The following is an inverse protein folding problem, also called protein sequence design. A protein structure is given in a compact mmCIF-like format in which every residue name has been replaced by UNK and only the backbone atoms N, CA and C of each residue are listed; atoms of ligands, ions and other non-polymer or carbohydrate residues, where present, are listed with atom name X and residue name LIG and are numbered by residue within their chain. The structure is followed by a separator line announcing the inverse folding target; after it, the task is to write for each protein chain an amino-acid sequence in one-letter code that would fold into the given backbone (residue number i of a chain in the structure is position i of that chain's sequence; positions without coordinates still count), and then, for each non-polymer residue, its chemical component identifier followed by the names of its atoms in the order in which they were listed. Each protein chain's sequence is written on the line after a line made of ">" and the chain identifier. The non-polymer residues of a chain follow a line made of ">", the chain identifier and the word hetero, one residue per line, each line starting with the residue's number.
data_IF_798318997458
#
_entry.id   IF_798318997458
#
_cell.length_a   1.000
_cell.length_b   1.000
_cell.length_c   1.000
_cell.angle_alpha   90.00
_cell.angle_beta   90.00
_cell.angle_gamma   90.00
#
_symmetry.space_group_name_H-M   'P 1'
#
loop_
_entity.id
_entity.type
_entity.pdbx_description
1 polymer ?
#
# COMPACT_ATOMS: atom_id res chain seq x y z
N UNK A 1 47.88 -43.25 62.49
CA UNK A 1 48.59 -42.05 61.67
C UNK A 1 48.09 -41.80 60.00
N UNK A 2 47.52 -41.34 59.69
CA UNK A 2 46.44 -40.23 59.95
C UNK A 2 45.57 -40.16 58.38
N UNK A 3 44.50 -39.30 59.28
CA UNK A 3 43.18 -39.56 58.16
C UNK A 3 42.56 -38.05 59.12
N UNK A 4 41.94 -37.45 58.25
CA UNK A 4 41.09 -36.47 58.49
C UNK A 4 40.89 -34.96 58.20
N UNK A 5 40.97 -34.78 57.44
CA UNK A 5 40.11 -33.14 57.06
C UNK A 5 39.42 -32.33 58.09
N UNK A 6 40.15 -30.53 58.44
CA UNK A 6 39.58 -30.04 59.30
C UNK A 6 38.87 -29.05 58.42
N UNK A 7 38.09 -28.49 57.71
CA UNK A 7 37.79 -27.37 56.52
C UNK A 7 36.12 -27.17 57.71
N UNK A 8 36.00 -26.14 58.26
CA UNK A 8 34.65 -25.58 58.76
C UNK A 8 34.27 -25.02 57.78
N UNK A 9 32.96 -25.41 56.94
CA UNK A 9 31.73 -24.72 56.51
C UNK A 9 30.30 -24.35 57.35
N UNK A 10 29.93 -23.16 57.44
CA UNK A 10 29.14 -22.59 57.96
C UNK A 10 27.59 -22.94 58.17
N UNK A 11 27.27 -23.18 59.07
CA UNK A 11 25.08 -23.46 59.80
C UNK A 11 24.66 -23.08 58.75
N UNK A 12 23.69 -23.49 58.29
CA UNK A 12 23.04 -23.47 57.61
C UNK A 12 21.99 -21.45 57.93
N UNK A 13 21.75 -21.20 56.45
CA UNK A 13 20.34 -20.06 56.74
C UNK A 13 19.56 -20.73 55.84
N UNK A 14 18.07 -21.48 56.41
CA UNK A 14 17.05 -21.65 56.09
C UNK A 14 16.07 -20.10 56.16
N UNK A 15 16.30 -19.89 54.72
CA UNK A 15 14.91 -19.07 53.49
C UNK A 15 14.52 -19.52 53.17
N UNK A 16 13.05 -20.04 53.44
CA UNK A 16 12.20 -20.29 52.24
C UNK A 16 11.85 -19.28 51.15
N UNK A 17 12.71 -20.17 50.42
CA UNK A 17 12.67 -19.89 48.84
C UNK A 17 10.42 -19.64 48.59
N UNK A 18 10.24 -18.44 48.44
CA UNK A 18 8.58 -18.93 47.59
C UNK A 18 8.46 -19.46 46.25
N UNK A 19 7.83 -20.58 46.36
CA UNK A 19 7.40 -21.32 44.90
C UNK A 19 6.35 -20.78 44.29
N UNK A 20 7.00 -20.39 43.50
CA UNK A 20 5.61 -19.72 42.40
C UNK A 20 5.37 -18.15 42.18
N UNK A 21 5.93 -17.83 41.96
CA UNK A 21 5.69 -16.54 40.66
C UNK A 21 5.93 -17.34 39.40
N UNK A 22 4.36 -17.60 39.09
CA UNK A 22 4.02 -17.75 38.01
C UNK A 22 4.14 -17.09 37.18
N UNK A 23 5.36 -17.28 36.56
CA UNK A 23 5.75 -15.61 35.21
C UNK A 23 4.57 -15.98 34.16
N UNK A 24 3.78 -14.43 34.57
CA UNK A 24 2.72 -13.72 33.60
C UNK A 24 2.92 -14.53 32.45
N UNK A 25 1.99 -15.64 31.67
CA UNK A 25 2.19 -15.46 30.03
C UNK A 25 2.34 -14.43 29.36
N UNK A 26 3.62 -13.90 28.40
CA UNK A 26 3.87 -13.45 27.62
C UNK A 26 3.01 -12.82 26.96
N UNK A 27 2.61 -11.12 27.58
CA UNK A 27 1.39 -10.73 26.71
C UNK A 27 2.02 -11.03 25.48
N UNK A 28 1.53 -11.64 24.54
CA UNK A 28 1.52 -11.56 23.19
C UNK A 28 0.59 -10.37 22.60
N UNK A 29 1.44 -9.55 21.82
CA UNK A 29 1.20 -8.47 21.37
C UNK A 29 -0.46 -8.60 20.22
N UNK A 30 -1.51 -8.57 20.96
CA UNK A 30 -2.62 -8.72 20.13
C UNK A 30 -3.28 -7.35 20.09
N UNK A 31 -2.68 -6.34 20.82
CA UNK A 31 -3.31 -4.62 20.96
C UNK A 31 -2.46 -4.06 19.55
N UNK A 32 -0.79 -4.50 19.68
CA UNK A 32 -0.03 -3.59 18.59
C UNK A 32 -0.39 -3.97 17.24
N UNK A 33 -0.70 -5.24 16.56
CA UNK A 33 -0.89 -6.23 15.86
C UNK A 33 -2.15 -5.53 15.41
N UNK A 34 -3.50 -5.42 16.05
CA UNK A 34 -4.52 -4.60 15.78
C UNK A 34 -4.81 -3.82 15.27
N UNK A 35 -3.54 -2.45 16.04
CA UNK A 35 -2.94 -0.93 15.87
C UNK A 35 -2.54 -1.03 14.14
N UNK A 36 -1.38 -2.19 14.03
CA UNK A 36 -0.80 -1.78 13.11
C UNK A 36 -1.75 -2.31 11.46
N UNK A 37 -3.13 -3.18 11.90
CA UNK A 37 -4.05 -3.53 10.61
C UNK A 37 -4.86 -2.49 10.89
N UNK A 38 -4.96 -1.77 12.13
CA UNK A 38 -6.07 -0.34 11.60
C UNK A 38 -5.30 0.57 11.14
N UNK A 39 -3.97 0.87 10.98
CA UNK A 39 -3.56 2.12 9.70
C UNK A 39 -2.63 1.39 9.32
N UNK A 40 -3.02 1.20 8.48
CA UNK A 40 -2.75 0.07 7.41
C UNK A 40 -4.46 0.37 6.54
N UNK A 41 -5.48 -0.11 6.67
CA UNK A 41 -6.99 0.14 6.51
C UNK A 41 -6.95 2.13 6.67
N UNK A 42 -6.88 2.56 7.29
CA UNK A 42 -6.79 4.38 7.26
C UNK A 42 -6.25 4.63 6.04
N UNK A 43 -4.68 4.19 6.31
CA UNK A 43 -3.96 5.14 4.94
C UNK A 43 -4.49 4.57 3.91
N UNK A 44 -5.24 3.31 3.53
CA UNK A 44 -5.98 2.93 2.02
C UNK A 44 -7.28 3.83 2.13
N UNK A 45 -7.72 4.19 3.10
CA UNK A 45 -9.34 4.89 3.12
C UNK A 45 -9.22 6.17 2.39
N UNK A 46 -8.02 7.01 3.50
CA UNK A 46 -7.39 8.00 3.52
C UNK A 46 -6.98 8.29 1.96
N UNK A 47 -6.36 7.57 1.47
CA UNK A 47 -5.45 7.56 0.01
C UNK A 47 -6.46 7.69 -0.75
N UNK A 48 -7.75 6.15 -0.87
CA UNK A 48 -8.81 6.10 -1.96
C UNK A 48 -9.62 7.93 -1.81
N UNK A 49 -9.89 8.21 -1.12
CA UNK A 49 -10.63 9.64 -0.55
C UNK A 49 -9.61 10.65 -1.68
N UNK A 50 -8.70 10.77 -1.57
CA UNK A 50 -7.71 12.08 -2.04
C UNK A 50 -7.70 11.13 -3.36
N UNK A 51 -7.52 10.12 -4.10
CA UNK A 51 -7.32 9.98 -5.71
C UNK A 51 -8.67 10.67 -5.91
N UNK A 52 -10.36 10.18 -5.43
CA UNK A 52 -11.14 9.91 -5.75
C UNK A 52 -11.70 11.78 -5.71
N UNK A 53 -11.16 12.78 -4.89
CA UNK A 53 -11.21 14.42 -4.75
C UNK A 53 -9.91 15.16 -5.94
N UNK A 54 -9.35 14.42 -6.13
CA UNK A 54 -7.99 15.06 -7.00
C UNK A 54 -8.53 14.62 -8.68
N UNK A 55 -9.19 13.09 -8.98
CA UNK A 55 -9.47 13.20 -10.31
C UNK A 55 -10.46 13.70 -10.71
N UNK A 56 -11.36 13.79 -10.35
CA UNK A 56 -12.98 14.95 -10.16
C UNK A 56 -12.89 16.12 -10.23
N UNK A 57 -11.53 16.78 -10.03
CA UNK A 57 -11.34 18.24 -10.33
C UNK A 57 -11.03 18.63 -11.29
N UNK A 58 -11.59 20.06 -11.43
CA UNK A 58 -12.05 20.20 -12.82
C UNK A 58 -10.46 20.45 -13.68
N UNK A 59 -9.69 20.83 -13.41
CA UNK A 59 -8.61 21.29 -13.77
C UNK A 59 -7.10 21.24 -12.76
N UNK A 60 -6.14 20.43 -12.91
CA UNK A 60 -5.08 20.61 -12.25
C UNK A 60 -4.06 21.57 -11.94
N UNK A 61 -4.42 22.18 -13.11
CA UNK A 61 -3.12 23.35 -13.30
C UNK A 61 -3.78 24.55 -12.41
N UNK A 62 -5.27 24.28 -12.20
CA UNK A 62 -5.77 25.52 -11.58
C UNK A 62 -5.82 25.53 -10.02
N UNK A 63 -6.00 23.82 -9.49
CA UNK A 63 -5.63 23.40 -8.10
C UNK A 63 -4.34 23.87 -7.88
N UNK A 64 -3.14 23.59 -8.84
CA UNK A 64 -2.25 24.08 -8.59
C UNK A 64 -1.70 25.48 -8.27
N UNK A 65 -2.46 26.64 -8.74
CA UNK A 65 -2.52 27.76 -8.90
C UNK A 65 -3.37 28.38 -7.63
N UNK A 66 -4.41 27.96 -7.47
CA UNK A 66 -5.55 28.53 -6.75
C UNK A 66 -5.64 27.60 -5.12
N UNK A 67 -4.98 26.68 -5.34
CA UNK A 67 -4.90 25.88 -3.98
C UNK A 67 -6.60 25.06 -3.76
N UNK A 68 -7.31 25.28 -4.24
CA UNK A 68 -8.83 24.92 -4.30
C UNK A 68 -9.10 23.95 -5.16
N UNK A 69 -9.60 23.18 -4.41
CA UNK A 69 -10.41 21.58 -5.86
C UNK A 69 -11.63 22.59 -6.04
N UNK A 70 -12.23 22.10 -7.56
CA UNK A 70 -13.46 22.96 -8.16
C UNK A 70 -14.17 21.74 -8.50
N UNK A 71 -15.35 21.51 -8.30
CA UNK A 71 -16.11 20.55 -8.80
C UNK A 71 -17.32 21.24 -9.22
N UNK A 72 -17.61 20.80 -10.76
CA UNK A 72 -19.27 20.83 -11.20
C UNK A 72 -19.62 20.16 -11.70
N UNK A 73 -20.94 19.89 -10.52
CA UNK A 73 -22.21 18.58 -10.87
C UNK A 73 -22.41 18.78 -11.99
N UNK A 74 -22.71 17.52 -12.87
CA UNK A 74 -23.62 17.42 -13.81
C UNK A 74 -24.40 15.66 -14.21
N UNK A 75 -25.84 16.33 -13.60
CA UNK A 75 -26.82 15.08 -13.10
C UNK A 75 -27.09 14.44 -15.01
N UNK A 76 -26.46 14.81 -15.66
CA UNK A 76 -26.97 14.18 -17.25
C UNK A 76 -25.48 14.33 -17.83
N UNK A 77 -24.70 13.22 -18.04
CA UNK A 77 -23.13 13.03 -18.43
C UNK A 77 -23.84 12.29 -19.94
N UNK A 78 -22.95 13.00 -20.67
CA UNK A 78 -22.75 12.54 -21.87
C UNK A 78 -21.82 10.93 -22.09
N UNK A 79 -22.55 9.86 -21.85
CA UNK A 79 -22.13 8.55 -21.77
C UNK A 79 -20.76 8.22 -23.15
N UNK A 80 -21.39 9.62 -24.22
CA UNK A 80 -21.00 9.35 -25.23
C UNK A 80 -19.46 9.26 -25.45
N UNK A 81 -19.03 10.37 -24.35
CA UNK A 81 -17.31 10.44 -24.22
C UNK A 81 -17.10 9.67 -23.90
N UNK A 82 -17.68 8.76 -23.17
CA UNK A 82 -16.63 7.18 -22.46
C UNK A 82 -16.24 6.27 -23.11
N UNK A 83 -16.52 6.52 -24.63
CA UNK A 83 -16.45 5.75 -25.79
C UNK A 83 -15.25 6.74 -26.83
N UNK A 84 -15.15 7.95 -26.50
CA UNK A 84 -14.45 8.67 -27.63
C UNK A 84 -13.03 8.43 -27.38
N UNK A 85 -12.10 7.51 -28.27
CA UNK A 85 -10.81 7.57 -28.64
C UNK A 85 -9.92 8.71 -29.26
N UNK A 86 -10.73 9.10 -29.69
CA UNK A 86 -10.28 9.91 -31.16
C UNK A 86 -9.67 11.35 -30.71
N UNK A 87 -10.26 11.84 -29.79
CA UNK A 87 -10.12 13.32 -29.46
C UNK A 87 -8.68 14.07 -28.91
N UNK A 88 -7.88 13.21 -28.60
CA UNK A 88 -6.97 13.69 -27.56
C UNK A 88 -5.63 13.65 -27.94
N UNK A 89 -5.38 15.13 -27.39
CA UNK A 89 -4.01 15.81 -27.72
C UNK A 89 -2.60 14.83 -27.00
N UNK A 90 -2.20 13.40 -27.77
CA UNK A 90 -1.48 13.38 -27.30
C UNK A 90 0.11 13.90 -27.33
N UNK A 91 0.14 14.88 -28.27
CA UNK A 91 1.23 15.31 -28.50
C UNK A 91 1.24 16.75 -27.23
N UNK A 92 0.18 17.04 -26.70
CA UNK A 92 0.37 17.99 -25.44
C UNK A 92 1.19 17.17 -24.50
N UNK A 93 1.98 18.41 -23.94
CA UNK A 93 2.84 17.92 -22.53
C UNK A 93 1.68 17.83 -21.04
N UNK A 94 0.99 18.88 -21.32
CA UNK A 94 0.38 18.83 -20.30
C UNK A 94 -0.67 17.60 -19.90
N UNK A 95 -0.98 17.30 -21.01
CA UNK A 95 -2.03 15.60 -21.16
C UNK A 95 -1.14 14.72 -21.27
N UNK A 96 0.44 14.31 -21.53
CA UNK A 96 1.30 13.63 -21.07
C UNK A 96 1.26 13.61 -19.28
N UNK A 97 1.47 14.74 -18.55
CA UNK A 97 1.83 15.16 -17.81
C UNK A 97 0.67 14.39 -16.60
N UNK A 98 -0.27 14.89 -16.93
CA UNK A 98 -1.65 14.37 -16.73
C UNK A 98 -1.72 12.78 -16.48
N UNK A 99 -1.63 11.92 -17.54
CA UNK A 99 -1.53 10.44 -17.71
C UNK A 99 -0.62 9.88 -16.82
N UNK A 100 0.77 10.73 -16.88
CA UNK A 100 1.43 10.01 -16.07
C UNK A 100 1.23 10.25 -14.60
N UNK A 101 0.72 10.91 -13.94
CA UNK A 101 0.61 10.76 -12.77
C UNK A 101 -0.66 10.34 -12.50
N UNK A 102 -1.68 10.44 -13.51
CA UNK A 102 -2.95 8.51 -13.52
C UNK A 102 -2.24 7.44 -12.86
N UNK A 103 -1.18 7.34 -13.85
CA UNK A 103 -0.75 5.66 -13.64
C UNK A 103 0.27 5.87 -12.76
N UNK A 104 0.92 6.82 -12.03
CA UNK A 104 1.67 6.76 -10.84
C UNK A 104 0.60 6.22 -9.58
N UNK A 105 -0.32 7.60 -9.58
CA UNK A 105 -1.54 7.36 -8.29
C UNK A 105 -1.87 6.17 -8.11
N UNK A 106 -2.51 5.31 -9.28
CA UNK A 106 -2.81 3.89 -9.59
C UNK A 106 -2.09 2.79 -9.61
N UNK A 107 -0.83 2.98 -9.40
CA UNK A 107 0.54 2.26 -8.76
C UNK A 107 0.76 2.40 -8.01
N UNK A 108 0.50 3.40 -6.69
CA UNK A 108 0.76 3.69 -5.43
C UNK A 108 -0.37 3.14 -4.70
N UNK A 109 -1.63 3.58 -5.50
CA UNK A 109 -2.75 2.68 -4.83
C UNK A 109 -2.58 1.14 -4.59
N UNK A 110 -2.42 0.84 -6.06
CA UNK A 110 -2.00 -1.29 -5.46
C UNK A 110 -1.24 -1.22 -4.98
N UNK A 111 -0.09 -0.70 -4.92
CA UNK A 111 0.70 -0.75 -3.41
C UNK A 111 0.14 -0.65 -2.00
N UNK A 112 -0.75 0.43 -1.89
CA UNK A 112 -1.77 0.40 -0.54
C UNK A 112 -2.54 -1.06 -0.80
N UNK A 113 -3.38 -0.89 -1.41
CA UNK A 113 -4.64 -2.09 -1.25
C UNK A 113 -3.50 -3.10 -0.87
N UNK A 114 -2.67 -3.66 -1.64
CA UNK A 114 -1.82 -4.98 -1.78
C UNK A 114 -0.67 -5.38 -0.26
N UNK A 115 -0.65 -3.73 0.57
CA UNK A 115 -0.52 -3.72 2.17
C UNK A 115 -1.58 -4.02 3.02
N UNK A 116 -3.08 -3.99 2.51
CA UNK A 116 -4.20 -4.11 3.34
C UNK A 116 -4.73 -5.63 2.99
N UNK A 117 -4.61 -6.00 1.76
CA UNK A 117 -4.86 -7.65 1.16
C UNK A 117 -4.26 -8.30 1.41
N UNK A 118 -2.98 -8.14 1.36
CA UNK A 118 -1.78 -9.28 0.92
C UNK A 118 -2.04 -9.92 0.18
N UNK A 119 -3.06 -9.93 -1.21
CA UNK A 119 -3.17 -10.47 -2.34
C UNK A 119 -3.25 -9.97 -3.57
N UNK A 120 -1.97 -10.40 -4.27
CA UNK A 120 -2.18 -9.74 -5.72
C UNK A 120 -3.34 -9.47 -6.51
N UNK A 121 -3.67 -11.02 -6.16
CA UNK A 121 -4.76 -10.94 -7.37
C UNK A 121 -6.16 -10.30 -6.66
N UNK A 122 -6.39 -9.92 -6.25
CA UNK A 122 -7.45 -9.02 -5.29
C UNK A 122 -6.72 -7.59 -5.09
N UNK A 123 -6.32 -7.79 -5.33
CA UNK A 123 -5.15 -5.67 -5.62
C UNK A 123 -5.53 -5.49 -6.80
N UNK A 124 -4.95 -6.12 -7.74
CA UNK A 124 -5.35 -6.37 -9.03
C UNK A 124 -6.85 -5.58 -9.21
N UNK A 125 -7.76 -6.48 -8.54
CA UNK A 125 -9.23 -6.53 -9.00
C UNK A 125 -9.83 -5.60 -8.24
N UNK A 126 -9.26 -4.89 -7.53
CA UNK A 126 -9.79 -3.72 -6.35
C UNK A 126 -9.09 -2.54 -7.03
N UNK A 127 -7.99 -2.13 -7.54
CA UNK A 127 -7.39 -1.31 -7.73
C UNK A 127 -7.87 -0.94 -9.30
N UNK A 128 -8.25 -1.57 -10.34
CA UNK A 128 -8.90 -1.59 -11.31
C UNK A 128 -10.05 -1.46 -11.55
N UNK A 129 -10.92 -1.93 -10.33
CA UNK A 129 -12.84 -1.53 -10.36
C UNK A 129 -12.77 0.05 -10.07
N UNK A 130 -11.19 0.05 -8.98
CA UNK A 130 -11.05 1.59 -8.36
C UNK A 130 -11.08 2.45 -10.07
N UNK A 131 -10.22 2.62 -10.82
CA UNK A 131 -9.95 3.23 -11.80
C UNK A 131 -10.99 3.28 -12.81
N UNK A 132 -12.06 2.22 -13.61
CA UNK A 132 -12.92 2.29 -14.04
C UNK A 132 -14.40 3.02 -12.81
N UNK A 133 -14.60 3.19 -11.71
CA UNK A 133 -15.46 3.84 -10.69
C UNK A 133 -15.00 5.01 -11.45
N UNK A 134 -13.53 5.52 -10.61
CA UNK A 134 -13.14 6.99 -10.72
C UNK A 134 -13.70 7.78 -12.51
N UNK A 135 -13.60 6.73 -13.35
CA UNK A 135 -13.57 7.51 -14.75
C UNK A 135 -15.16 7.43 -14.95
N UNK A 136 -16.08 6.64 -14.61
CA UNK A 136 -17.09 6.60 -14.51
C UNK A 136 -17.73 7.80 -13.60
N UNK A 137 -17.12 8.02 -12.72
CA UNK A 137 -17.53 9.30 -11.51
C UNK A 137 -17.17 10.53 -12.16
N UNK A 138 -16.05 10.55 -13.15
CA UNK A 138 -15.40 11.92 -13.69
C UNK A 138 -16.59 12.16 -14.74
N UNK A 139 -17.22 11.92 -15.28
CA UNK A 139 -17.94 11.73 -16.04
C UNK A 139 -19.52 13.01 -15.72
N UNK A 140 -19.58 12.57 -14.15
CA UNK A 140 -20.51 13.51 -13.61
C UNK A 140 -20.12 14.60 -13.06
N UNK A 141 -18.58 14.83 -13.22
CA UNK A 141 -17.67 16.12 -12.85
C UNK A 141 -17.55 17.25 -14.09
N UNK A 142 -17.63 16.76 -15.30
CA UNK A 142 -17.49 17.78 -16.68
C UNK A 142 -16.27 17.60 -16.39
N UNK A 143 -15.42 16.05 -16.11
CA UNK A 143 -14.56 16.00 -16.70
C UNK A 143 -14.52 14.52 -17.66
N UNK A 144 -13.51 14.93 -18.76
CA UNK A 144 -13.28 13.73 -19.75
C UNK A 144 -12.87 12.62 -19.19
N UNK A 145 -14.38 11.80 -18.97
CA UNK A 145 -13.60 10.44 -18.69
C UNK A 145 -14.16 9.54 -19.41
N UNK A 146 -13.03 8.88 -19.93
CA UNK A 146 -13.33 7.64 -21.29
C UNK A 146 -12.37 6.43 -20.20
N UNK A 147 -12.96 5.28 -21.19
CA UNK A 147 -12.42 4.15 -21.17
C UNK A 147 -10.89 3.53 -21.34
N UNK A 148 -9.96 4.72 -22.37
CA UNK A 148 -8.94 5.10 -22.70
C UNK A 148 -7.95 5.54 -21.09
N UNK A 149 -8.49 6.10 -20.65
CA UNK A 149 -8.53 6.64 -19.32
C UNK A 149 -8.26 5.42 -18.24
N UNK A 150 -9.27 4.23 -18.35
CA UNK A 150 -9.19 3.36 -17.29
C UNK A 150 -7.85 2.30 -18.17
N UNK A 151 -7.31 2.55 -19.10
CA UNK A 151 -6.36 1.75 -19.47
C UNK A 151 -5.09 2.15 -18.82
N UNK A 152 -4.75 3.80 -18.67
CA UNK A 152 -3.65 4.42 -18.18
C UNK A 152 -3.16 4.10 -16.77
N UNK A 153 -4.49 3.85 -16.24
CA UNK A 153 -4.85 3.93 -14.40
C UNK A 153 -4.53 2.63 -14.42
N UNK A 154 -5.47 1.40 -15.16
CA UNK A 154 -4.53 -0.04 -15.16
C UNK A 154 -3.39 -0.24 -15.47
N UNK A 155 -2.61 1.03 -16.40
CA UNK A 155 -0.96 0.50 -16.74
C UNK A 155 -0.43 1.32 -15.43
N UNK A 156 -0.72 1.82 -14.78
CA UNK A 156 -0.34 2.21 -12.97
C UNK A 156 -0.05 1.00 -12.44
N UNK A 157 -1.41 0.12 -12.28
CA UNK A 157 -1.55 -1.12 -11.73
C UNK A 157 -0.46 -2.28 -12.03
N UNK A 158 -0.65 -2.46 -13.10
CA UNK A 158 0.46 -3.19 -14.12
C UNK A 158 1.73 -3.09 -13.49
N UNK A 159 2.19 -1.91 -13.67
CA UNK A 159 3.36 -1.51 -13.46
C UNK A 159 4.12 -1.45 -11.79
N UNK A 160 3.31 -1.58 -11.12
CA UNK A 160 3.43 -2.49 -9.33
C UNK A 160 3.52 -3.55 -9.65
N UNK A 161 2.63 -4.46 -10.33
CA UNK A 161 2.42 -6.06 -10.42
C UNK A 161 4.08 -6.54 -10.88
N UNK A 162 4.70 -5.85 -12.18
CA UNK A 162 5.87 -5.38 -12.61
C UNK A 162 6.87 -5.09 -11.40
N UNK A 163 6.97 -4.32 -10.62
CA UNK A 163 7.68 -4.06 -9.73
C UNK A 163 8.25 -5.06 -8.45
N UNK A 164 6.39 -5.71 -8.32
CA UNK A 164 6.22 -6.45 -7.07
C UNK A 164 7.12 -8.12 -7.43
N UNK A 165 6.81 -8.56 -8.74
CA UNK A 165 7.66 -9.66 -9.60
C UNK A 165 9.28 -9.68 -9.41
N UNK A 166 9.84 -8.42 -10.02
CA UNK A 166 11.14 -8.03 -10.01
C UNK A 166 11.65 -7.63 -8.65
N UNK A 167 11.19 -7.12 -7.56
CA UNK A 167 11.47 -7.17 -5.99
C UNK A 167 11.68 -8.49 -5.67
N UNK A 168 10.55 -9.38 -5.76
CA UNK A 168 10.34 -10.95 -5.20
C UNK A 168 11.48 -11.54 -6.00
N UNK A 169 12.34 -11.36 -7.37
CA UNK A 169 13.10 -12.60 -7.83
C UNK A 169 14.54 -11.89 -7.75
N UNK A 170 14.91 -10.61 -7.05
CA UNK A 170 16.08 -9.88 -6.50
C UNK A 170 15.80 -10.53 -5.08
N UNK A 171 15.24 -10.74 -4.64
CA UNK A 171 15.50 -11.33 -3.14
C UNK A 171 15.95 -12.49 -3.05
N UNK A 172 15.22 -13.75 -4.09
CA UNK A 172 15.47 -15.13 -4.17
C UNK A 172 16.94 -14.92 -4.95
N UNK A 173 17.32 -14.39 -5.76
CA UNK A 173 18.62 -14.25 -6.18
C UNK A 173 19.70 -13.77 -4.57
N UNK A 174 19.43 -12.66 -3.98
CA UNK A 174 20.42 -12.34 -2.90
C UNK A 174 20.61 -13.51 -1.80
N UNK A 175 19.20 -14.18 -1.31
CA UNK A 175 19.48 -15.27 -0.92
C UNK A 175 20.30 -16.69 -1.84
N UNK A 176 20.13 -16.71 -2.17
CA UNK A 176 21.17 -17.38 -3.17
C UNK A 176 22.12 -17.44 -3.30
N UNK A 177 22.90 -15.73 -3.14
CA UNK A 177 24.06 -15.61 -3.09
C UNK A 177 24.36 -16.06 -1.78
N UNK A 178 24.14 -15.61 -0.74
CA UNK A 178 24.02 -15.56 0.64
C UNK A 178 24.71 -16.99 0.99
N UNK A 179 23.44 -17.81 0.74
CA UNK A 179 23.16 -19.23 0.78
C UNK A 179 25.03 -20.07 0.00
N UNK A 180 25.96 -19.56 -0.73
CA UNK A 180 26.79 -20.25 -1.22
C UNK A 180 27.78 -20.11 -0.27
N UNK A 181 28.68 -21.27 0.37
CA UNK A 181 29.31 -20.85 1.26
C UNK A 181 30.82 -20.61 0.68
N UNK A 182 31.46 -19.84 1.60
CA UNK A 182 33.18 -19.47 0.76
C UNK A 182 33.88 -20.32 1.29
N UNK A 183 33.86 -21.74 0.48
CA UNK A 183 34.81 -22.34 0.08
C UNK A 183 36.35 -22.43 -1.05
N UNK A 184 36.87 -21.49 -0.62
CA UNK A 184 37.86 -21.26 -1.13
C UNK A 184 39.08 -20.92 -0.13
#
# INVERSE_FOLDING_TARGET
>A
MGQGDRYIVPERDNVPVPLSRSMPPPCHGKDDDEGVIGVRWVTAISYLVLIFIFTCTEKLTRLYIEGIPRFRWNPEPDYSAFFDFTSYPFTSPAYIYQKAGHALAFCLLAAIVYMVVNRLGTTILISAGYALFTEVAQLFFYRTGCLLDVGFDAGGVVLYVGLYWLWKKGLIIIQKAEDKPSNL
#
